data_IF_531497346011
#
_entry.id   IF_531497346011
#
_cell.length_a   1.000
_cell.length_b   1.000
_cell.length_c   1.000
_cell.angle_alpha   90.00
_cell.angle_beta   90.00
_cell.angle_gamma   90.00
#
_symmetry.space_group_name_H-M   'P 1'
#
loop_
_entity.id
_entity.type
_entity.pdbx_description
1 polymer ?
#
# COMPACT_ATOMS: atom_id res chain seq x y z
N UNK A 1 2.53 9.52 24.55
CA UNK A 1 2.58 9.60 22.79
C UNK A 1 2.38 8.16 22.18
N UNK A 2 0.70 8.38 21.54
CA UNK A 2 0.65 7.14 21.38
C UNK A 2 0.29 6.55 20.24
N UNK A 3 1.38 6.44 18.68
CA UNK A 3 1.31 5.34 17.17
C UNK A 3 0.34 4.60 17.77
N UNK A 4 0.66 3.50 19.05
CA UNK A 4 -0.65 2.32 19.26
C UNK A 4 -2.15 3.10 19.29
N UNK A 5 -2.01 4.12 20.08
CA UNK A 5 -3.69 4.49 20.20
C UNK A 5 -4.28 4.90 18.65
N UNK A 6 -3.64 5.91 17.60
CA UNK A 6 -4.13 6.04 16.62
C UNK A 6 -4.43 4.95 15.67
N UNK A 7 -3.54 3.40 15.63
CA UNK A 7 -3.72 2.63 14.61
C UNK A 7 -4.83 2.15 15.02
N UNK A 8 -5.15 1.77 16.42
CA UNK A 8 -6.63 1.30 16.77
C UNK A 8 -7.99 1.70 16.70
N UNK A 9 -7.68 3.08 16.65
CA UNK A 9 -9.02 4.44 15.96
C UNK A 9 -8.67 4.48 14.73
N UNK A 10 -8.14 4.27 13.99
CA UNK A 10 -7.67 4.17 12.13
C UNK A 10 -8.41 2.50 11.91
N UNK A 11 -7.98 1.38 12.92
CA UNK A 11 -8.56 0.33 12.10
C UNK A 11 -10.35 0.54 12.59
N UNK A 12 -10.75 0.81 13.56
CA UNK A 12 -12.31 1.08 14.09
C UNK A 12 -13.06 1.71 12.95
N UNK A 13 -12.16 2.89 12.51
CA UNK A 13 -12.78 4.06 11.48
C UNK A 13 -12.93 2.99 10.14
N UNK A 14 -11.96 2.39 9.73
CA UNK A 14 -11.93 1.65 8.55
C UNK A 14 -12.86 0.44 9.06
N UNK A 15 -13.33 -0.59 9.85
CA UNK A 15 -14.05 -1.28 10.05
C UNK A 15 -15.82 -0.47 10.25
N UNK A 16 -15.80 0.47 10.53
CA UNK A 16 -16.82 0.73 10.36
C UNK A 16 -17.76 1.18 9.16
N UNK A 17 -16.33 2.18 7.88
CA UNK A 17 -16.91 2.12 6.95
C UNK A 17 -16.80 1.48 5.56
N UNK A 18 -15.61 0.42 5.54
CA UNK A 18 -14.79 -0.33 4.74
C UNK A 18 -15.04 -2.02 4.97
N UNK A 19 -15.75 -2.35 6.47
CA UNK A 19 -15.72 -3.89 6.66
C UNK A 19 -17.34 -4.17 5.51
N UNK A 20 -16.44 -5.67 4.87
CA UNK A 20 -17.18 -5.99 3.84
C UNK A 20 -17.44 -5.41 2.46
N UNK A 21 -16.68 -4.10 2.29
CA UNK A 21 -16.29 -3.89 0.86
C UNK A 21 -15.40 -4.14 0.40
N UNK A 22 -15.25 -4.02 -0.97
CA UNK A 22 -13.87 -4.07 -1.95
C UNK A 22 -13.36 -2.75 -1.79
N UNK A 23 -12.10 -2.47 -1.26
CA UNK A 23 -11.14 -1.48 -1.31
C UNK A 23 -10.12 -1.04 -2.47
N UNK A 24 -9.96 -0.16 -3.33
CA UNK A 24 -9.00 -0.06 -3.89
C UNK A 24 -7.81 0.88 -3.64
N UNK A 25 -6.54 0.24 -3.40
CA UNK A 25 -5.59 1.31 -2.71
C UNK A 25 -4.73 1.45 -3.79
N UNK A 26 -4.45 2.77 -4.52
CA UNK A 26 -2.86 2.93 -5.07
C UNK A 26 -1.34 3.08 -4.83
N UNK A 27 -0.43 2.26 -4.66
CA UNK A 27 0.42 2.28 -3.75
C UNK A 27 1.39 3.13 -4.79
N UNK A 28 2.15 4.36 -4.13
CA UNK A 28 3.32 5.15 -4.91
C UNK A 28 3.93 5.34 -4.84
N UNK A 29 4.41 3.79 -3.77
CA UNK A 29 5.93 4.03 -3.69
C UNK A 29 6.15 4.62 -2.34
N UNK A 30 5.84 6.23 -1.91
CA UNK A 30 5.42 7.16 -1.11
C UNK A 30 4.93 6.51 0.30
N UNK A 31 5.44 7.16 1.27
CA UNK A 31 5.05 6.36 3.26
C UNK A 31 3.58 6.57 3.25
N UNK A 32 3.16 7.90 2.50
CA UNK A 32 1.34 7.80 3.24
C UNK A 32 0.34 6.66 2.10
N UNK A 33 0.50 6.27 1.20
CA UNK A 33 0.09 5.29 0.59
C UNK A 33 0.62 4.29 1.00
N UNK A 34 1.70 3.77 1.32
CA UNK A 34 2.03 2.34 2.01
C UNK A 34 1.47 2.52 3.73
N UNK A 35 1.51 3.44 4.02
CA UNK A 35 0.82 3.05 5.62
C UNK A 35 -0.37 2.84 5.28
N UNK A 36 -1.35 4.20 4.51
CA UNK A 36 -2.83 3.88 4.44
C UNK A 36 -3.05 2.09 3.84
N UNK A 37 -2.15 1.30 2.77
CA UNK A 37 -2.44 0.25 2.56
C UNK A 37 -2.21 -1.00 3.59
N UNK A 38 -0.87 -0.67 4.93
CA UNK A 38 -0.86 -1.40 6.00
C UNK A 38 -1.82 -1.28 6.89
N UNK A 39 -2.63 0.26 7.21
CA UNK A 39 -3.66 0.07 7.85
C UNK A 39 -4.86 -0.63 7.39
N UNK A 40 -5.36 -1.12 5.93
CA UNK A 40 -6.32 -1.65 5.47
C UNK A 40 -6.10 -2.89 5.85
N UNK A 41 -4.88 -3.38 5.46
CA UNK A 41 -4.17 -4.88 5.91
C UNK A 41 -4.34 -5.27 7.21
N UNK A 42 -4.39 -4.36 8.30
CA UNK A 42 -4.41 -4.76 9.43
C UNK A 42 -5.65 -4.71 10.05
N UNK A 43 -6.77 -3.70 9.35
CA UNK A 43 -7.66 -3.64 9.60
C UNK A 43 -8.64 -5.08 9.12
N UNK A 44 -8.06 -6.25 7.80
CA UNK A 44 -8.19 -6.98 7.21
C UNK A 44 -9.55 -6.25 6.12
N UNK A 45 -9.17 -5.27 5.91
CA UNK A 45 -10.06 -5.00 4.59
C UNK A 45 -10.23 -5.66 3.33
N UNK A 46 -11.07 -6.06 2.35
CA UNK A 46 -10.90 -6.55 1.26
C UNK A 46 -10.33 -5.59 0.30
N UNK A 47 -8.62 -5.78 0.06
CA UNK A 47 -7.94 -4.36 -1.19
C UNK A 47 -7.92 -5.37 -1.88
N UNK A 48 -7.68 -4.39 -2.60
CA UNK A 48 -7.01 -4.49 -4.32
C UNK A 48 -5.81 -3.45 -4.41
N UNK A 49 -4.48 -3.84 -3.83
CA UNK A 49 -3.49 -2.77 -3.85
C UNK A 49 -2.67 -3.17 -5.36
N UNK A 50 -2.77 -1.67 -5.92
CA UNK A 50 -1.80 -1.89 -7.54
C UNK A 50 -0.77 -1.08 -7.04
N UNK A 51 0.43 -1.07 -7.63
CA UNK A 51 1.31 -0.12 -7.70
C UNK A 51 1.79 -0.57 -9.45
N UNK A 52 1.42 1.16 -9.85
CA UNK A 52 1.92 1.27 -11.36
C UNK A 52 3.54 1.79 -11.60
N UNK A 53 4.37 0.47 -12.06
CA UNK A 53 5.53 0.96 -12.68
C UNK A 53 5.45 1.83 -14.18
N UNK A 54 5.60 3.05 -14.05
CA UNK A 54 5.44 3.80 -15.01
C UNK A 54 7.64 4.08 -16.30
N UNK A 55 8.00 3.39 -15.43
CA UNK A 55 9.40 3.40 -15.70
C UNK A 55 10.22 4.81 -15.06
N UNK A 56 10.01 5.83 -14.24
CA UNK A 56 10.38 6.81 -13.36
C UNK A 56 10.75 6.45 -12.11
N UNK A 57 10.43 5.17 -11.63
CA UNK A 57 10.99 5.06 -10.34
C UNK A 57 12.49 5.11 -10.06
N UNK A 58 12.79 5.59 -8.57
CA UNK A 58 14.19 6.06 -8.45
C UNK A 58 14.69 5.05 -8.26
N UNK A 59 16.36 4.80 -8.63
CA UNK A 59 17.24 3.90 -7.87
C UNK A 59 18.30 4.43 -6.84
N UNK A 60 17.76 3.51 -6.14
CA UNK A 60 18.44 3.79 -4.04
C UNK A 60 19.47 2.61 -4.30
N UNK A 61 20.49 3.02 -4.23
CA UNK A 61 21.95 2.09 -3.97
C UNK A 61 21.90 1.04 -4.91
N UNK A 62 21.23 1.12 -6.05
CA UNK A 62 22.00 0.08 -7.19
C UNK A 62 20.41 -0.47 -7.24
N UNK A 63 19.34 -0.32 -6.53
CA UNK A 63 17.72 -1.28 -6.70
C UNK A 63 16.96 -0.04 -6.98
N UNK A 64 16.49 -0.57 -7.84
CA UNK A 64 14.84 0.24 -8.70
C UNK A 64 14.06 0.26 -7.29
N UNK A 65 13.10 1.14 -7.26
CA UNK A 65 11.85 1.53 -6.08
C UNK A 65 11.20 0.35 -6.53
N UNK A 66 10.91 -0.10 -7.20
CA UNK A 66 9.63 -1.02 -7.47
C UNK A 66 10.10 -2.89 -7.04
N UNK A 67 11.72 -2.96 -6.94
CA UNK A 67 12.49 -4.05 -6.24
C UNK A 67 11.81 -4.37 -4.29
N UNK A 68 11.56 -3.01 -4.29
CA UNK A 68 11.86 -2.59 -2.73
C UNK A 68 10.40 -2.94 -2.39
N UNK A 69 9.31 -2.31 -3.44
CA UNK A 69 7.86 -2.48 -2.90
C UNK A 69 7.59 -3.71 -3.15
N UNK A 70 7.85 -4.66 -4.37
CA UNK A 70 8.05 -5.68 -4.10
C UNK A 70 8.43 -6.94 -3.40
N UNK A 71 9.53 -6.68 -3.00
CA UNK A 71 9.82 -7.30 -1.50
C UNK A 71 9.24 -6.90 -0.07
N UNK A 72 8.92 -5.61 -0.09
CA UNK A 72 7.93 -5.03 1.41
C UNK A 72 6.44 -5.59 1.49
N UNK A 73 6.09 -5.22 0.04
CA UNK A 73 4.33 -5.91 -0.19
C UNK A 73 4.58 -7.34 -1.02
N UNK A 74 4.58 -7.99 -1.27
CA UNK A 74 4.40 -9.38 -2.15
C UNK A 74 2.91 -9.61 -2.37
N UNK A 75 1.88 -8.70 -1.32
CA UNK A 75 0.64 -9.21 -2.00
C UNK A 75 0.29 -8.07 -2.84
N UNK A 76 0.92 -6.99 -3.21
CA UNK A 76 0.62 -5.94 -4.10
C UNK A 76 0.71 -6.09 -5.57
N UNK A 77 0.00 -6.05 -6.46
CA UNK A 77 -0.24 -5.84 -7.44
C UNK A 77 1.05 -5.15 -8.62
N UNK A 78 1.93 -5.32 -9.06
CA UNK A 78 2.79 -4.50 -9.73
C UNK A 78 2.61 -4.29 -11.17
N UNK A 79 1.98 -3.81 -11.79
CA UNK A 79 1.60 -3.38 -13.35
C UNK A 79 2.82 -2.90 -13.69
N UNK A 80 3.33 -3.28 -14.96
CA UNK A 80 4.52 -2.60 -15.63
C UNK A 80 3.86 -2.25 -17.01
N UNK A 81 4.06 -0.81 -17.47
CA UNK A 81 3.43 0.19 -18.30
C UNK A 81 4.90 0.57 -19.30
N UNK A 82 6.11 0.17 -18.93
CA UNK A 82 7.08 0.37 -19.37
C UNK A 82 7.32 0.38 -20.73
N UNK A 83 6.32 -0.59 -21.30
CA UNK A 83 6.44 -1.18 -22.79
C UNK A 83 4.86 -0.53 -23.60
N UNK A 84 3.89 -0.58 -22.96
CA UNK A 84 2.99 0.07 -23.49
C UNK A 84 2.73 1.19 -23.90
#
# INVERSE_FOLDING_TARGET
KKPKKFVKAAIIFLNKYAKNKKVFCALSGGIDSSVTYLLLKEAKINTIPVFIDHGLMRIINGIEEREHIQKLFPDVRILDIRKE
#
